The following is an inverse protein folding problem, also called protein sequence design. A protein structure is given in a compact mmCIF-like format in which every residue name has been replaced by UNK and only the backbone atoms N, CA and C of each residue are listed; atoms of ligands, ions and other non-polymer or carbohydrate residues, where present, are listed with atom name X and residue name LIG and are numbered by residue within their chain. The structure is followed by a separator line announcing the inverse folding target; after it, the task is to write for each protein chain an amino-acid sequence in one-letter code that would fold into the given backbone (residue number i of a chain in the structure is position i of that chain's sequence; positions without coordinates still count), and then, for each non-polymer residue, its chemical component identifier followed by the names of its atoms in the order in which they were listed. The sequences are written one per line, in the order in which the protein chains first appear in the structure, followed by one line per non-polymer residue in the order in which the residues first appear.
data_IF_795320894868
#
_entry.id   IF_795320894868
#
_cell.length_a   1.000
_cell.length_b   1.000
_cell.length_c   1.000
_cell.angle_alpha   90.00
_cell.angle_beta   90.00
_cell.angle_gamma   90.00
#
_symmetry.space_group_name_H-M   'P 1'
#
loop_
_entity.id
_entity.type
_entity.pdbx_description
1 polymer ?
#
# COMPACT_ATOMS: atom_id res chain seq x y z
N UNK A 1 -12.37 -12.17 3.46
CA UNK A 1 -12.99 -10.23 2.96
C UNK A 1 -11.85 -9.76 3.35
N UNK A 2 -11.77 -8.65 2.29
CA UNK A 2 -9.93 -8.01 2.81
C UNK A 2 -10.20 -7.39 4.08
N UNK A 3 -9.31 -7.19 4.57
CA UNK A 3 -8.70 -6.45 5.93
C UNK A 3 -7.66 -5.62 6.16
N UNK A 4 -7.28 -4.58 6.66
CA UNK A 4 -6.45 -3.56 6.58
C UNK A 4 -6.18 -3.41 8.23
N UNK A 5 -5.48 -4.13 8.75
CA UNK A 5 -4.78 -3.91 10.61
C UNK A 5 -3.69 -2.39 10.28
N UNK A 6 -3.88 -1.27 9.99
CA UNK A 6 -2.78 -0.77 9.79
C UNK A 6 -2.08 -0.31 10.67
N UNK A 7 -1.92 -1.10 12.65
CA UNK A 7 -1.53 -0.95 13.20
C UNK A 7 -0.17 -2.26 13.77
N UNK A 8 -0.73 -3.33 12.44
CA UNK A 8 0.32 -4.32 12.56
C UNK A 8 0.97 -4.55 11.53
N UNK A 9 1.12 -3.45 10.45
CA UNK A 9 1.23 -3.54 9.15
C UNK A 9 0.77 -4.98 8.28
N UNK A 10 -0.22 -5.71 8.98
CA UNK A 10 -1.05 -6.52 8.03
C UNK A 10 -2.04 -6.53 7.30
N UNK A 11 -1.89 -6.83 5.97
CA UNK A 11 -2.61 -6.19 5.14
C UNK A 11 -3.26 -7.60 4.54
N UNK A 12 -5.04 -8.03 4.32
CA UNK A 12 -5.50 -9.13 3.53
C UNK A 12 -6.02 -8.61 2.23
N UNK A 13 -5.09 -9.29 1.43
CA UNK A 13 -5.89 -9.21 -0.24
C UNK A 13 -5.50 -10.11 -1.48
N UNK A 14 -7.33 -10.25 -0.90
CA UNK A 14 -7.66 -11.68 -1.88
C UNK A 14 -7.09 -12.53 -1.48
N UNK A 15 -7.13 -13.44 0.30
CA UNK A 15 -7.01 -14.29 0.40
C UNK A 15 -5.37 -13.72 1.03
N UNK A 16 -4.41 -13.22 -0.22
CA UNK A 16 -2.81 -13.13 0.38
C UNK A 16 -2.54 -12.30 1.41
N UNK A 17 -1.57 -12.80 2.60
CA UNK A 17 -1.21 -12.10 4.01
C UNK A 17 -0.15 -11.06 3.40
N UNK A 18 -0.39 -10.07 3.30
CA UNK A 18 1.02 -9.09 2.95
C UNK A 18 1.16 -8.42 4.63
N UNK A 19 2.53 -8.78 5.01
CA UNK A 19 3.24 -8.17 6.39
C UNK A 19 4.35 -8.27 6.47
N UNK A 20 4.95 -7.37 7.87
CA UNK A 20 6.23 -7.21 7.24
C UNK A 20 7.05 -8.70 7.51
N UNK A 21 8.64 -8.14 6.31
CA UNK A 21 9.24 -9.49 5.95
C UNK A 21 8.59 -10.33 5.12
N UNK A 22 7.34 -9.85 4.24
CA UNK A 22 6.82 -10.67 3.51
C UNK A 22 7.63 -10.35 1.89
N UNK A 23 8.32 -11.74 1.33
CA UNK A 23 9.14 -12.03 0.10
C UNK A 23 8.46 -11.79 -0.93
N UNK A 24 9.66 -11.71 -2.18
CA UNK A 24 8.94 -12.10 -3.67
C UNK A 24 8.60 -13.11 -3.84
N UNK A 25 9.46 -14.45 -2.95
CA UNK A 25 9.09 -15.77 -3.28
C UNK A 25 7.78 -15.71 -2.49
N UNK A 26 6.95 -15.71 -1.53
CA UNK A 26 5.88 -14.93 -1.32
C UNK A 26 4.54 -14.74 -2.28
N UNK A 27 5.34 -13.69 -2.96
CA UNK A 27 4.47 -13.07 -4.16
C UNK A 27 4.50 -13.76 -5.08
N UNK A 28 5.65 -14.76 -5.95
CA UNK A 28 5.18 -15.40 -6.43
C UNK A 28 4.65 -16.78 -6.44
N UNK A 29 4.15 -17.21 -5.30
CA UNK A 29 2.78 -17.88 -4.98
C UNK A 29 1.44 -17.45 -4.66
N UNK A 30 1.53 -16.18 -4.66
CA UNK A 30 0.03 -15.45 -4.89
C UNK A 30 -0.87 -15.31 -6.16
N UNK A 31 -1.93 -15.45 -5.85
CA UNK A 31 -2.83 -15.00 -7.11
C UNK A 31 -2.28 -14.27 -7.78
N UNK A 32 -1.62 -12.54 -7.59
CA UNK A 32 -1.52 -11.90 -8.25
C UNK A 32 -0.11 -11.93 -8.78
N UNK A 33 0.72 -12.64 -9.23
CA UNK A 33 1.83 -13.56 -9.97
C UNK A 33 1.62 -13.46 -11.37
N UNK A 34 2.14 -12.97 -12.43
CA UNK A 34 1.65 -13.11 -13.59
C UNK A 34 3.01 -12.73 -14.74
N UNK A 35 3.85 -13.54 -14.04
CA UNK A 35 5.48 -13.42 -14.39
C UNK A 35 6.09 -12.25 -14.18
N UNK A 36 5.65 -11.10 -13.06
CA UNK A 36 6.98 -9.72 -12.97
C UNK A 36 8.00 -10.88 -12.69
N UNK A 37 9.03 -9.05 -12.52
CA UNK A 37 10.65 -10.01 -12.09
C UNK A 37 11.12 -9.43 -10.88
N UNK A 38 10.04 -8.85 -9.81
CA UNK A 38 10.47 -8.41 -8.83
C UNK A 38 11.73 -7.07 -8.76
N UNK A 39 12.10 -6.35 -10.04
CA UNK A 39 12.56 -5.49 -9.90
C UNK A 39 11.92 -4.04 -9.74
N UNK A 40 10.89 -3.86 -10.69
CA UNK A 40 9.99 -3.11 -10.88
C UNK A 40 9.10 -2.85 -9.91
N UNK A 41 8.15 -1.47 -9.58
CA UNK A 41 6.95 -1.25 -8.86
C UNK A 41 5.34 -2.78 -9.63
N UNK A 42 5.33 -3.32 -8.76
CA UNK A 42 4.53 -4.29 -9.16
C UNK A 42 2.56 -3.71 -8.96
N UNK A 43 1.97 -3.49 -10.25
CA UNK A 43 0.86 -3.22 -9.71
C UNK A 43 0.12 -4.26 -9.89
N UNK A 44 -0.89 -4.48 -8.84
CA UNK A 44 -1.98 -5.67 -9.06
C UNK A 44 -3.03 -4.76 -10.13
N UNK A 45 -3.41 -5.65 -11.24
CA UNK A 45 -3.52 -5.33 -12.36
C UNK A 45 -6.07 -4.68 -11.87
N UNK A 46 -6.10 -5.87 -11.11
CA UNK A 46 -7.94 -4.59 -10.68
C UNK A 46 -7.45 -4.38 -9.68
N UNK A 47 -8.48 -3.66 -9.36
CA UNK A 47 -8.91 -2.92 -7.89
C UNK A 47 -9.33 -4.01 -7.02
N UNK A 48 -8.49 -3.57 -5.75
CA UNK A 48 -8.80 -4.27 -4.75
C UNK A 48 -9.61 -3.16 -3.70
N UNK A 49 -10.91 -4.61 -3.09
CA UNK A 49 -11.83 -3.41 -1.73
C UNK A 49 -10.96 -4.49 -0.82
N UNK A 50 -11.01 -2.86 -0.05
CA UNK A 50 -10.65 -3.42 1.62
C UNK A 50 -11.46 -2.96 2.47
N UNK A 51 -12.09 -3.44 3.03
CA UNK A 51 -13.61 -2.75 4.12
C UNK A 51 -13.97 -2.43 3.02
N UNK A 52 -14.40 -1.12 3.26
CA UNK A 52 -15.49 -0.17 2.93
C UNK A 52 -14.62 0.40 1.33
N UNK A 53 -13.60 0.29 1.01
CA UNK A 53 -12.64 1.63 0.29
C UNK A 53 -12.17 0.55 -1.13
N UNK A 54 -11.77 1.09 -1.94
CA UNK A 54 -11.19 0.47 -3.53
C UNK A 54 -10.30 1.03 -3.80
N UNK A 55 -9.19 0.45 -3.90
CA UNK A 55 -7.70 0.80 -4.17
C UNK A 55 -7.12 0.23 -5.32
N UNK A 56 -6.74 0.83 -5.50
CA UNK A 56 -5.28 0.43 -6.68
C UNK A 56 -4.07 -0.17 -5.96
N UNK A 57 -3.13 -1.33 -6.12
CA UNK A 57 -2.36 -1.60 -5.47
C UNK A 57 -0.72 -2.18 -5.82
N UNK A 58 0.32 -1.93 -5.14
CA UNK A 58 1.13 -1.43 -5.66
C UNK A 58 2.46 -2.21 -4.85
N UNK A 59 3.09 -3.46 -5.78
CA UNK A 59 4.11 -3.74 -4.05
C UNK A 59 5.55 -2.98 -4.91
N UNK A 60 6.58 -2.92 -3.93
CA UNK A 60 7.75 -2.53 -3.86
C UNK A 60 8.45 -3.51 -3.43
N UNK A 61 9.22 -4.43 -3.69
CA UNK A 61 10.55 -5.24 -3.28
C UNK A 61 11.94 -4.07 -3.33
N UNK A 62 12.84 -4.69 -2.42
CA UNK A 62 14.43 -4.57 -2.44
C UNK A 62 14.55 -5.47 -1.94
N UNK A 63 15.87 -5.71 -2.41
CA UNK A 63 16.76 -7.33 -2.39
C UNK A 63 15.70 -8.22 -1.81
N UNK A 64 14.62 -8.47 -2.62
CA UNK A 64 13.48 -9.79 -2.51
C UNK A 64 12.26 -9.37 -1.44
N UNK A 65 12.10 -8.84 -0.81
CA UNK A 65 11.61 -7.95 0.89
C UNK A 65 10.90 -6.75 0.03
N UNK A 66 9.87 -7.29 0.32
CA UNK A 66 8.55 -6.13 0.40
C UNK A 66 9.20 -4.98 0.84
N UNK A 67 9.50 -3.76 0.43
CA UNK A 67 9.84 -2.48 1.32
C UNK A 67 8.55 -1.64 1.56
N UNK A 68 7.46 -1.55 0.46
CA UNK A 68 6.66 -0.91 0.15
C UNK A 68 4.95 -1.36 0.07
N UNK A 69 4.10 -1.43 0.40
CA UNK A 69 3.20 -1.76 -0.26
C UNK A 69 2.20 0.07 -0.51
N UNK A 70 2.38 0.70 -1.42
CA UNK A 70 1.59 1.54 -2.10
C UNK A 70 0.11 1.21 -2.46
N UNK A 71 -0.85 2.28 -1.80
CA UNK A 71 -2.31 1.92 -2.21
C UNK A 71 -3.17 3.61 -2.39
N UNK A 72 -3.65 3.45 -3.84
CA UNK A 72 -4.20 4.51 -3.95
C UNK A 72 -5.89 4.35 -3.74
N UNK A 73 -6.68 5.29 -2.70
CA UNK A 73 -7.89 5.22 -2.96
C UNK A 73 -8.97 5.79 -3.83
N UNK A 74 -9.69 4.64 -4.88
CA UNK A 74 -10.08 5.47 -5.87
C UNK A 74 -11.57 5.69 -5.59
N UNK A 75 -11.72 5.74 -4.77
CA UNK A 75 -13.66 6.07 -4.23
C UNK A 75 -14.31 7.57 -4.61
N UNK A 76 -12.76 8.57 -5.07
CA UNK A 76 -13.55 9.94 -5.12
C UNK A 76 -12.68 10.18 -6.47
N UNK A 77 -13.54 10.70 -7.27
CA UNK A 77 -13.25 11.13 -8.83
C UNK A 77 -12.79 12.44 -8.25
N UNK A 78 -11.33 13.09 -9.09
CA UNK A 78 -10.69 14.09 -8.66
C UNK A 78 -10.29 14.47 -10.00
N UNK A 79 -10.60 15.99 -10.12
CA UNK A 79 -9.93 16.28 -11.35
C UNK A 79 -8.24 16.20 -11.19
N UNK A 80 -7.23 16.19 -12.01
CA UNK A 80 -5.77 16.08 -12.24
C UNK A 80 -5.76 17.16 -11.53
N UNK A 81 -5.35 18.63 -11.65
CA UNK A 81 -4.91 19.76 -10.87
C UNK A 81 -5.62 19.82 -9.41
N UNK A 82 -6.40 19.07 -9.14
CA UNK A 82 -6.88 18.56 -7.36
C UNK A 82 -6.33 17.62 -7.02
N UNK A 83 -5.52 16.60 -7.13
CA UNK A 83 -4.46 15.54 -6.92
C UNK A 83 -4.62 15.36 -5.23
N UNK A 84 -3.94 16.48 -4.65
CA UNK A 84 -4.20 17.09 -3.24
C UNK A 84 -5.31 16.96 -2.42
N UNK A 85 -6.40 16.97 -3.33
CA UNK A 85 -7.60 16.71 -2.36
C UNK A 85 -7.29 15.00 -2.25
N UNK A 86 -7.13 13.76 -3.01
CA UNK A 86 -7.13 13.01 -2.47
C UNK A 86 -5.96 12.49 -1.62
N UNK A 87 -5.11 13.09 -1.34
CA UNK A 87 -3.66 12.80 -0.22
C UNK A 87 -5.05 13.37 1.08
N UNK A 88 -5.41 14.19 1.26
CA UNK A 88 -7.04 14.72 2.07
C UNK A 88 -7.51 13.61 2.62
N UNK A 89 -8.07 13.08 1.65
CA UNK A 89 -9.22 12.08 1.71
C UNK A 89 -8.23 10.53 2.55
N UNK A 90 -7.29 10.62 1.70
CA UNK A 90 -6.14 9.61 2.46
C UNK A 90 -5.76 9.72 4.00
N UNK A 91 -5.10 11.36 4.17
CA UNK A 91 -5.27 11.75 5.54
C UNK A 91 -6.65 11.33 6.75
N UNK A 92 -7.70 11.38 6.04
CA UNK A 92 -8.80 11.10 6.50
C UNK A 92 -9.13 9.91 7.15
N UNK A 93 -9.16 8.82 6.02
CA UNK A 93 -8.68 7.48 5.99
C UNK A 93 -7.43 6.99 7.17
N UNK A 94 -6.32 7.53 7.33
CA UNK A 94 -5.75 6.99 8.58
C UNK A 94 -6.30 7.46 9.63
N UNK A 95 -6.90 9.25 9.82
CA UNK A 95 -7.16 9.37 10.82
C UNK A 95 -8.61 8.51 11.48
N UNK A 96 -8.91 8.38 10.66
CA UNK A 96 -10.62 7.03 11.31
C UNK A 96 -9.93 5.65 11.54
N UNK A 97 -8.78 5.30 11.52
CA UNK A 97 -7.87 3.86 11.70
C UNK A 97 -7.01 4.53 13.23
N UNK A 98 -7.28 5.93 13.78
CA UNK A 98 -6.63 5.93 14.68
C UNK A 98 -4.71 6.54 14.16
N UNK A 99 -4.68 7.01 13.68
CA UNK A 99 -3.13 6.95 12.77
C UNK A 99 -3.24 8.73 12.71
N UNK A 100 -1.86 9.45 12.74
CA UNK A 100 -1.53 10.54 11.92
C UNK A 100 -1.18 10.30 10.23
N UNK A 101 -1.14 11.70 9.46
CA UNK A 101 -1.08 11.60 8.17
C UNK A 101 0.73 11.17 7.97
N UNK A 102 1.85 10.88 9.13
CA UNK A 102 2.81 9.59 9.24
C UNK A 102 2.62 9.77 10.84
N UNK A 103 2.37 7.63 10.72
CA UNK A 103 2.79 7.03 12.05
C UNK A 103 4.01 5.92 11.79
N UNK A 104 4.84 5.80 12.69
CA UNK A 104 5.98 5.04 13.08
C UNK A 104 5.39 3.92 14.22
N UNK A 105 5.81 2.38 13.82
CA UNK A 105 6.00 1.56 14.52
C UNK A 105 6.84 0.50 14.53
N UNK A 106 7.41 -0.16 15.23
CA UNK A 106 8.78 -1.30 15.57
C UNK A 106 8.84 -1.93 14.10
N UNK A 107 7.59 -2.28 13.29
CA UNK A 107 7.95 -3.19 11.99
C UNK A 107 8.28 -2.18 10.98
N UNK A 108 7.86 -0.89 11.22
CA UNK A 108 8.20 -0.14 10.09
C UNK A 108 7.31 1.61 9.97
N UNK A 109 6.44 1.97 8.97
CA UNK A 109 5.77 3.53 9.25
C UNK A 109 4.44 3.29 7.85
N UNK A 110 3.93 4.06 7.92
CA UNK A 110 2.58 4.64 7.18
C UNK A 110 2.59 5.85 7.21
N UNK A 111 2.32 6.46 5.92
CA UNK A 111 1.94 7.60 5.51
C UNK A 111 1.41 7.79 4.16
N UNK A 112 0.39 9.11 4.51
CA UNK A 112 -0.26 9.65 2.71
C UNK A 112 0.61 10.65 2.69
N UNK A 113 1.09 10.59 1.52
CA UNK A 113 1.64 11.64 0.39
C UNK A 113 1.25 11.93 -0.82
N UNK A 114 1.59 13.12 -1.38
CA UNK A 114 1.62 13.30 -2.64
C UNK A 114 2.56 14.08 -3.62
N UNK A 115 3.16 12.92 -4.23
CA UNK A 115 4.18 13.36 -5.08
C UNK A 115 3.85 14.22 -6.50
N UNK A 116 4.21 15.80 -6.38
CA UNK A 116 3.84 16.42 -7.14
C UNK A 116 4.86 16.51 -8.63
N UNK A 117 5.54 15.18 -8.66
CA UNK A 117 6.43 15.28 -10.08
C UNK A 117 5.43 14.42 -10.35
N UNK A 118 5.25 13.12 -9.85
CA UNK A 118 4.36 11.98 -10.45
C UNK A 118 2.63 12.65 -10.19
N UNK A 119 2.63 13.68 -9.85
CA UNK A 119 0.76 14.27 -9.84
C UNK A 119 0.00 13.39 -9.10
N UNK A 120 0.61 12.36 -8.25
CA UNK A 120 -0.21 11.23 -7.61
C UNK A 120 0.23 11.15 -5.55
N UNK A 121 -1.37 11.18 -5.51
CA UNK A 121 -1.33 10.64 -3.65
C UNK A 121 -1.67 9.29 -3.43
N UNK A 122 -0.83 8.54 -2.70
CA UNK A 122 -1.05 7.76 -1.93
C UNK A 122 -0.79 7.37 -0.65
N UNK A 123 -1.52 6.15 0.25
CA UNK A 123 -0.91 5.74 1.21
C UNK A 123 0.36 4.58 1.23
N UNK A 124 1.20 5.04 1.46
CA UNK A 124 2.27 3.77 1.85
C UNK A 124 2.48 3.58 3.34
N UNK A 125 2.45 2.31 2.75
CA UNK A 125 3.39 1.49 3.77
C UNK A 125 4.09 0.54 4.06
N UNK A 126 5.41 1.16 4.62
CA UNK A 126 6.56 0.86 4.47
C UNK A 126 7.17 -0.08 5.66
N UNK A 127 7.71 -1.14 5.02
CA UNK A 127 8.09 -2.40 6.32
C UNK A 127 9.80 -1.79 6.49
N UNK A 128 10.08 -1.74 7.58
CA UNK A 128 11.51 -2.28 7.78
C UNK A 128 12.42 -2.99 6.85
N UNK A 129 13.48 -3.08 6.74
CA UNK A 129 14.67 -3.96 5.89
C UNK A 129 14.82 -4.91 7.32
N UNK A 130 14.07 -6.22 7.61
CA UNK A 130 14.45 -7.24 8.27
C UNK A 130 15.74 -7.82 8.22
N UNK A 131 16.88 -7.14 8.80
CA UNK A 131 18.05 -7.81 8.80
C UNK A 131 18.17 -8.96 8.71
N UNK A 132 18.22 -9.84 7.88
CA UNK A 132 18.62 -11.42 7.86
C UNK A 132 20.09 -11.78 8.50
#
# INVERSE_FOLDING_TARGET
MNKMNLKSGIIEINGEIVSPGYTFEDFQKSAFFDGQDGIRVIRIKDTVKIEDNNYVVSFFFRNKILYMLSIICIDIDIPFSEEIKRKQFHDEILEKNGLSTESFFDWGNIKSVYDPKGNVSSINIIYNAVMQ
#
